data_IF_752895508845
#
_entry.id   IF_752895508845
#
_cell.length_a   1.000
_cell.length_b   1.000
_cell.length_c   1.000
_cell.angle_alpha   90.00
_cell.angle_beta   90.00
_cell.angle_gamma   90.00
#
_symmetry.space_group_name_H-M   'P 1'
#
loop_
_entity.id
_entity.type
_entity.pdbx_description
1 polymer ?
#
# COMPACT_ATOMS: atom_id res chain seq x y z
N UNK A 1 14.30 14.24 11.24
CA UNK A 1 14.20 13.01 10.15
C UNK A 1 12.86 12.56 8.74
N UNK A 2 13.11 12.66 7.58
CA UNK A 2 12.44 12.38 6.77
C UNK A 2 11.90 10.42 6.76
N UNK A 3 10.63 9.87 7.03
CA UNK A 3 10.34 9.31 7.03
C UNK A 3 10.64 8.08 6.04
N UNK A 4 11.04 8.18 4.87
CA UNK A 4 12.19 7.90 3.95
C UNK A 4 13.52 7.43 4.37
N UNK A 5 13.91 8.42 4.76
CA UNK A 5 15.12 8.17 5.60
C UNK A 5 15.68 7.19 6.65
N UNK A 6 14.26 7.31 7.56
CA UNK A 6 14.56 6.05 8.66
C UNK A 6 14.27 4.90 7.90
N UNK A 7 13.41 4.48 6.79
CA UNK A 7 12.91 3.21 6.08
C UNK A 7 13.87 2.77 5.66
N UNK A 8 15.29 3.89 4.76
CA UNK A 8 16.47 3.79 4.16
C UNK A 8 17.66 3.18 5.30
N UNK A 9 17.54 3.58 6.65
CA UNK A 9 18.32 3.00 7.41
C UNK A 9 17.68 1.90 7.87
N UNK A 10 16.63 1.22 8.17
CA UNK A 10 15.75 0.67 9.37
C UNK A 10 15.58 -1.03 7.98
N UNK A 11 15.57 -0.41 7.03
CA UNK A 11 14.92 -1.67 6.15
C UNK A 11 16.71 -2.46 5.61
N UNK A 12 16.27 -3.84 5.66
CA UNK A 12 17.51 -4.45 5.40
C UNK A 12 17.61 -4.58 3.67
N UNK A 13 19.14 -4.61 3.25
CA UNK A 13 19.05 -4.54 1.92
C UNK A 13 18.43 -5.46 1.11
N UNK A 14 18.13 -6.64 1.59
CA UNK A 14 17.06 -7.98 0.40
C UNK A 14 16.03 -7.52 0.38
N UNK A 15 15.48 -6.73 1.02
CA UNK A 15 13.92 -6.02 0.88
C UNK A 15 14.10 -4.85 0.13
N UNK A 16 15.43 -4.13 -0.08
CA UNK A 16 15.56 -3.08 -0.76
C UNK A 16 15.40 -3.16 -2.45
N UNK A 17 16.00 -4.82 -2.27
CA UNK A 17 16.56 -4.90 -3.81
C UNK A 17 15.25 -5.51 -4.61
N UNK A 18 14.31 -5.79 -4.02
CA UNK A 18 12.90 -6.08 -4.46
C UNK A 18 11.96 -4.94 -5.07
N UNK A 19 11.35 -5.35 -6.21
CA UNK A 19 10.85 -4.69 -7.06
C UNK A 19 9.59 -3.24 -6.17
N UNK A 20 9.22 -4.11 -4.63
CA UNK A 20 7.82 -3.03 -4.34
C UNK A 20 8.74 -2.06 -3.67
N UNK A 21 9.63 -1.74 -3.31
CA UNK A 21 10.69 -0.86 -2.49
C UNK A 21 10.73 0.18 -3.52
N UNK A 22 11.32 0.60 -4.59
CA UNK A 22 11.07 1.85 -5.06
C UNK A 22 9.51 2.76 -5.23
N UNK A 23 8.84 1.38 -5.81
CA UNK A 23 7.52 1.84 -6.18
C UNK A 23 6.83 2.61 -4.72
N UNK A 24 7.15 1.73 -3.39
CA UNK A 24 6.88 2.27 -1.80
C UNK A 24 7.22 3.68 -2.17
N UNK A 25 8.60 3.85 -1.94
CA UNK A 25 9.01 5.13 -1.83
C UNK A 25 8.40 6.04 -2.79
N UNK A 26 8.18 5.61 -4.12
CA UNK A 26 7.68 6.72 -4.58
C UNK A 26 6.30 6.67 -4.45
N UNK A 27 5.30 5.86 -3.75
CA UNK A 27 3.79 5.89 -2.99
C UNK A 27 4.27 7.18 -1.96
N UNK A 28 5.38 7.16 -0.89
CA UNK A 28 4.89 8.00 0.11
C UNK A 28 5.65 9.20 -0.10
N UNK A 29 6.27 9.28 -1.69
CA UNK A 29 6.54 10.86 -2.19
C UNK A 29 5.17 11.64 -2.61
N UNK A 30 4.60 10.85 -2.81
CA UNK A 30 3.36 11.16 -3.62
C UNK A 30 2.58 11.86 -3.00
N UNK A 31 2.03 10.71 -1.70
CA UNK A 31 1.28 10.99 -0.81
C UNK A 31 1.69 12.42 0.40
N UNK A 32 3.12 13.01 -0.06
CA UNK A 32 3.80 13.95 1.31
C UNK A 32 4.00 13.15 2.59
N UNK A 33 4.25 11.61 2.86
CA UNK A 33 3.85 11.39 4.38
C UNK A 33 5.02 11.57 4.87
N UNK A 34 5.48 12.40 5.67
CA UNK A 34 6.32 12.97 6.83
C UNK A 34 6.65 12.13 8.00
N UNK A 35 5.63 11.69 8.76
CA UNK A 35 5.52 11.19 9.98
C UNK A 35 5.64 9.30 10.14
N UNK A 36 6.11 8.25 10.77
CA UNK A 36 5.95 7.07 10.72
C UNK A 36 4.51 7.07 11.33
N UNK A 37 3.67 7.51 12.12
CA UNK A 37 2.31 7.69 12.63
C UNK A 37 1.09 8.27 11.31
N UNK A 38 1.66 8.89 10.39
CA UNK A 38 1.07 9.15 9.76
C UNK A 38 1.04 8.05 8.36
N UNK A 39 2.46 7.52 7.92
CA UNK A 39 2.48 6.01 7.65
C UNK A 39 1.47 5.33 7.56
N UNK A 40 1.42 4.45 8.98
CA UNK A 40 1.03 3.75 9.25
C UNK A 40 -1.10 4.40 9.32
N UNK A 41 -1.27 5.37 9.45
CA UNK A 41 -2.42 5.73 9.22
C UNK A 41 -3.15 5.90 7.91
N UNK A 42 -2.42 6.18 6.96
CA UNK A 42 -2.33 6.53 5.51
C UNK A 42 -2.60 5.05 4.94
N UNK A 43 -1.53 4.08 5.29
CA UNK A 43 -1.60 3.11 4.58
C UNK A 43 -2.34 2.06 5.20
N UNK A 44 -3.12 1.85 6.48
CA UNK A 44 -3.96 1.41 6.53
C UNK A 44 -5.59 1.91 5.91
N UNK A 45 -5.97 2.96 6.19
CA UNK A 45 -6.87 3.92 5.49
C UNK A 45 -7.17 3.16 3.77
N UNK A 46 -5.86 3.40 3.14
CA UNK A 46 -6.18 2.78 1.96
C UNK A 46 -5.87 1.67 1.75
N UNK A 47 -6.03 0.89 2.67
CA UNK A 47 -5.88 -1.17 2.61
C UNK A 47 -7.44 -1.15 2.67
N UNK A 48 -7.86 -0.25 4.02
CA UNK A 48 -9.62 -0.23 4.46
C UNK A 48 -10.58 -0.26 3.04
N UNK A 49 -9.83 1.32 2.46
CA UNK A 49 -10.72 1.65 1.33
C UNK A 49 -10.72 0.64 -0.03
N UNK A 50 -9.45 0.26 -0.38
CA UNK A 50 -9.34 -0.57 -1.21
C UNK A 50 -10.02 -1.89 -0.72
N UNK A 51 -10.23 -2.63 0.18
CA UNK A 51 -10.83 -3.91 1.00
C UNK A 51 -12.46 -3.39 0.72
N UNK A 52 -13.08 -2.10 1.04
CA UNK A 52 -14.13 -1.81 1.10
C UNK A 52 -15.13 -1.45 -0.75
N UNK A 53 -13.55 -0.96 -1.63
CA UNK A 53 -14.72 -1.63 -2.64
C UNK A 53 -14.67 -2.57 -3.10
N UNK A 54 -13.53 -3.43 -3.11
CA UNK A 54 -13.93 -4.89 -3.70
C UNK A 54 -14.92 -5.44 -2.82
N UNK A 55 -15.49 -5.66 -1.72
CA UNK A 55 -16.72 -5.71 -1.24
C UNK A 55 -17.54 -4.96 -1.44
N UNK A 56 -17.92 -3.73 -2.04
CA UNK A 56 -19.05 -3.47 -2.86
C UNK A 56 -19.22 -4.02 -4.37
N UNK A 57 -18.22 -3.93 -5.13
CA UNK A 57 -18.32 -4.38 -6.40
C UNK A 57 -18.15 -6.03 -6.34
N UNK A 58 -17.56 -6.65 -5.41
CA UNK A 58 -18.27 -7.97 -5.38
C UNK A 58 -19.67 -8.29 -5.18
N UNK A 59 -20.45 -8.09 -4.55
CA UNK A 59 -21.78 -8.26 -4.74
C UNK A 59 -22.12 -8.34 -5.89
N UNK A 60 -22.98 -9.42 -6.46
CA UNK A 60 -23.97 -9.68 -7.64
C UNK A 60 -25.17 -8.26 -7.52
N UNK A 61 -24.97 -7.81 -7.75
CA UNK A 61 -25.84 -6.32 -8.56
C UNK A 61 -25.96 -6.37 -9.91
N UNK A 62 -26.96 -7.04 -10.30
CA UNK A 62 -28.08 -7.00 -11.91
C UNK A 62 -27.48 -6.82 -12.92
N UNK A 63 -25.97 -6.44 -12.90
CA UNK A 63 -25.29 -5.73 -13.90
C UNK A 63 -24.12 -6.09 -13.72
N UNK A 64 -23.37 -6.81 -14.48
CA UNK A 64 -22.07 -8.07 -14.98
C UNK A 64 -20.98 -7.11 -13.94
N UNK A 65 -20.07 -8.29 -13.48
CA UNK A 65 -18.58 -8.22 -13.05
C UNK A 65 -17.58 -6.57 -13.21
N UNK A 66 -17.66 -5.53 -12.61
CA UNK A 66 -16.94 -4.21 -12.86
C UNK A 66 -15.61 -4.54 -13.10
N UNK A 67 -15.05 -5.51 -13.80
CA UNK A 67 -13.58 -6.21 -13.94
C UNK A 67 -12.40 -5.19 -14.11
N UNK A 68 -12.96 -4.12 -14.71
CA UNK A 68 -12.33 -2.80 -15.20
C UNK A 68 -11.61 -1.92 -13.66
N UNK A 69 -12.72 -2.12 -12.66
CA UNK A 69 -12.53 -1.48 -11.00
C UNK A 69 -12.15 -2.22 -10.02
N UNK A 70 -12.43 -3.62 -9.96
CA UNK A 70 -11.89 -4.38 -9.23
C UNK A 70 -10.32 -5.28 -9.27
N UNK A 71 -9.88 -5.48 -10.56
CA UNK A 71 -8.60 -5.60 -10.77
C UNK A 71 -7.57 -4.98 -10.56
N UNK A 72 -7.51 -3.61 -10.54
CA UNK A 72 -6.40 -2.36 -9.99
C UNK A 72 -7.04 -1.82 -8.51
N UNK A 73 -8.13 -2.49 -8.06
CA UNK A 73 -8.53 -2.30 -6.64
C UNK A 73 -7.65 -3.63 -5.83
N UNK A 74 -7.75 -4.50 -6.49
CA UNK A 74 -7.22 -6.09 -5.49
C UNK A 74 -5.43 -5.49 -6.20
N UNK A 75 -4.97 -5.43 -6.55
CA UNK A 75 -3.62 -5.28 -7.34
C UNK A 75 -2.84 -4.48 -6.19
N UNK A 76 -3.58 -3.16 -5.86
CA UNK A 76 -3.17 -2.23 -4.99
C UNK A 76 -3.47 -2.75 -3.42
N UNK A 77 -4.22 -3.26 -3.39
CA UNK A 77 -4.35 -3.76 -1.99
C UNK A 77 -3.56 -4.96 -1.48
N UNK A 78 -2.74 -6.08 -2.62
CA UNK A 78 -2.33 -6.67 -3.07
C UNK A 78 -0.79 -6.18 -2.42
N UNK A 79 -0.22 -4.72 -3.10
CA UNK A 79 0.66 -4.22 -2.81
C UNK A 79 1.18 -3.23 -1.47
N UNK A 80 -0.01 -2.80 -1.12
CA UNK A 80 0.01 -2.27 0.41
C UNK A 80 0.19 -3.07 1.36
N UNK A 81 -0.57 -4.20 1.43
CA UNK A 81 -0.08 -5.48 2.19
C UNK A 81 0.85 -5.87 2.38
N UNK A 82 1.79 -6.15 1.23
CA UNK A 82 3.01 -6.82 1.01
C UNK A 82 3.97 -4.99 1.25
N UNK A 83 3.68 -4.49 1.88
CA UNK A 83 4.49 -3.10 2.03
C UNK A 83 4.37 -3.11 3.36
N UNK A 84 2.82 -3.07 3.85
CA UNK A 84 2.80 -3.66 5.39
C UNK A 84 3.83 -4.70 6.01
N UNK A 85 3.75 -5.65 5.35
CA UNK A 85 4.07 -6.95 6.16
C UNK A 85 5.53 -6.97 6.39
N UNK A 86 6.05 -6.73 4.84
CA UNK A 86 7.64 -6.82 4.31
C UNK A 86 8.31 -5.41 5.03
N UNK A 87 7.93 -4.34 5.00
CA UNK A 87 8.26 -3.28 4.85
C UNK A 87 8.12 -2.53 5.93
N UNK A 88 6.83 -2.44 6.63
CA UNK A 88 6.82 -1.37 7.78
C UNK A 88 6.86 -2.62 9.31
N UNK A 89 7.18 -4.22 9.01
CA UNK A 89 7.62 -4.50 10.06
C UNK A 89 9.20 -4.37 10.57
N UNK A 90 9.66 -3.75 10.21
CA UNK A 90 11.27 -3.11 10.28
C UNK A 90 11.10 -1.77 10.77
N UNK A 91 10.32 -1.12 10.96
CA UNK A 91 9.58 0.53 11.30
C UNK A 91 9.29 0.14 13.36
#
# INVERSE_FOLDING_TARGET
>A
MAVKEVLKESVPKFVKDTPEWPVFLRWISQRNIKTKAQLKSVLNAEIKDNQKKLESFSKPRTAGTNSRVLRPAAKRLDFLKVCRDRILKYL
#
